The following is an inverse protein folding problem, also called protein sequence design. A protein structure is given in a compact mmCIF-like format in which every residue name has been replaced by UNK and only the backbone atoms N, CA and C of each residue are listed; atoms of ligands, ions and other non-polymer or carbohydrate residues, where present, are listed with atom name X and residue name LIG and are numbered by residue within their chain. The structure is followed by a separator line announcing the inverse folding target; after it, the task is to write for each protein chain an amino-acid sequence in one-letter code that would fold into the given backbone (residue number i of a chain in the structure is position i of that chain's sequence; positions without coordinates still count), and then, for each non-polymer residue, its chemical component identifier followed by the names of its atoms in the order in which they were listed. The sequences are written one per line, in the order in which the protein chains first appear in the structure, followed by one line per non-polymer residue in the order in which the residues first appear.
data_IF_535995042944
#
_entry.id   IF_535995042944
#
_cell.length_a   1.000
_cell.length_b   1.000
_cell.length_c   1.000
_cell.angle_alpha   90.00
_cell.angle_beta   90.00
_cell.angle_gamma   90.00
#
_symmetry.space_group_name_H-M   'P 1'
#
loop_
_entity.id
_entity.type
_entity.pdbx_description
1 polymer ?
#
# COMPACT_ATOMS: atom_id res chain seq x y z
N UNK A 1 14.53 -27.74 9.93
CA UNK A 1 14.90 -26.41 9.66
C UNK A 1 13.97 -25.89 10.93
N UNK A 2 14.40 -24.96 11.82
CA UNK A 2 13.46 -24.45 12.67
C UNK A 2 13.20 -23.06 12.25
N UNK A 3 11.96 -23.39 12.63
CA UNK A 3 10.50 -22.15 12.46
C UNK A 3 10.16 -21.62 13.53
N UNK A 4 10.16 -20.15 13.21
CA UNK A 4 9.28 -19.98 14.67
C UNK A 4 8.35 -18.80 14.24
N UNK A 5 7.10 -19.10 14.92
CA UNK A 5 5.45 -17.43 14.34
C UNK A 5 6.40 -16.28 15.26
N UNK A 6 6.01 -15.86 14.68
CA UNK A 6 6.03 -13.89 15.30
C UNK A 6 4.94 -13.11 14.97
N UNK A 7 4.39 -12.29 15.38
CA UNK A 7 3.55 -10.83 14.87
C UNK A 7 4.68 -10.44 14.61
N UNK A 8 3.39 -9.83 13.71
CA UNK A 8 3.66 -9.02 12.77
C UNK A 8 4.15 -7.32 13.03
N UNK A 9 4.80 -6.50 13.03
CA UNK A 9 4.37 -5.07 13.11
C UNK A 9 5.33 -3.87 12.29
N UNK A 10 5.20 -2.88 12.54
CA UNK A 10 5.48 -2.20 11.47
C UNK A 10 6.59 -1.66 11.89
N UNK A 11 7.57 -1.06 10.44
CA UNK A 11 8.75 -0.70 10.99
C UNK A 11 8.17 0.69 11.66
N UNK A 12 8.98 1.20 12.59
CA UNK A 12 8.97 2.85 12.82
C UNK A 12 10.05 3.87 12.01
N UNK A 13 11.17 3.39 11.66
CA UNK A 13 11.98 4.49 10.97
C UNK A 13 11.83 4.43 9.58
N UNK A 14 11.61 5.40 9.17
CA UNK A 14 11.04 6.12 7.59
C UNK A 14 11.99 6.04 6.79
N UNK A 15 13.28 5.69 7.10
CA UNK A 15 14.46 5.99 6.22
C UNK A 15 15.29 4.42 5.96
N UNK A 16 14.08 3.55 6.33
CA UNK A 16 14.72 2.32 6.46
C UNK A 16 13.45 1.51 5.51
N UNK A 17 12.42 1.91 5.21
CA UNK A 17 10.92 1.75 3.97
C UNK A 17 11.89 1.58 2.73
N UNK A 18 11.64 0.39 2.05
CA UNK A 18 11.75 -0.30 0.86
C UNK A 18 13.38 -1.12 0.70
N UNK A 19 13.84 -0.93 1.78
CA UNK A 19 15.50 -1.63 1.98
C UNK A 19 15.13 -2.83 1.77
N UNK A 20 14.03 -4.24 2.25
CA UNK A 20 14.07 -5.08 1.96
C UNK A 20 14.30 -6.07 3.25
N UNK A 21 14.51 -5.20 4.94
CA UNK A 21 14.84 -5.37 5.85
C UNK A 21 13.75 -5.93 6.61
N UNK A 22 13.98 -6.93 7.80
CA UNK A 22 12.92 -7.34 8.97
C UNK A 22 13.68 -7.15 9.96
N UNK A 23 13.31 -6.62 11.47
CA UNK A 23 13.83 -6.47 12.18
C UNK A 23 13.43 -7.43 13.59
N UNK A 24 14.16 -8.03 14.12
CA UNK A 24 14.03 -9.56 14.73
C UNK A 24 14.76 -9.81 16.20
N UNK A 25 14.46 -10.10 17.46
CA UNK A 25 14.85 -10.08 18.19
C UNK A 25 16.17 -10.57 18.35
N UNK A 26 17.49 -10.51 19.02
CA UNK A 26 18.69 -11.20 19.03
C UNK A 26 18.27 -12.74 19.63
N UNK A 27 17.37 -12.78 20.61
CA UNK A 27 17.55 -14.49 21.10
C UNK A 27 16.47 -15.24 20.13
N UNK A 28 15.46 -14.75 19.31
CA UNK A 28 15.19 -15.34 18.14
C UNK A 28 16.05 -15.53 17.49
N UNK A 29 16.64 -14.29 16.32
CA UNK A 29 18.03 -14.89 15.57
C UNK A 29 19.01 -15.97 16.28
N UNK A 30 19.26 -16.43 17.35
CA UNK A 30 20.36 -17.61 17.85
C UNK A 30 19.47 -18.70 17.47
N UNK A 31 18.15 -18.71 18.01
CA UNK A 31 17.54 -19.87 17.83
C UNK A 31 17.07 -20.22 16.75
N UNK A 32 17.26 -19.39 15.84
CA UNK A 32 16.93 -19.98 13.98
C UNK A 32 18.17 -19.50 13.57
N UNK A 33 19.51 -19.68 14.55
CA UNK A 33 20.61 -20.15 13.91
C UNK A 33 20.89 -19.04 12.57
N UNK A 34 20.79 -18.07 12.23
CA UNK A 34 21.05 -16.73 12.21
C UNK A 34 21.53 -15.69 12.85
N UNK A 35 22.62 -14.80 12.19
CA UNK A 35 23.17 -13.12 12.18
C UNK A 35 22.35 -12.30 11.74
N UNK A 36 22.87 -11.17 12.39
CA UNK A 36 22.54 -9.40 11.29
C UNK A 36 23.17 -9.69 9.74
N UNK A 37 22.61 -9.25 9.24
CA UNK A 37 22.89 -9.10 8.08
C UNK A 37 22.44 -10.84 7.11
N UNK A 38 21.79 -12.13 7.92
CA UNK A 38 21.26 -12.80 7.24
C UNK A 38 20.46 -12.47 6.60
N UNK A 39 19.85 -13.32 5.18
CA UNK A 39 18.76 -13.76 4.59
C UNK A 39 17.99 -14.72 5.68
N UNK A 40 16.53 -14.54 5.51
CA UNK A 40 15.43 -14.98 6.78
C UNK A 40 14.27 -15.28 5.36
N UNK A 41 13.62 -16.55 5.21
CA UNK A 41 12.30 -16.57 4.51
C UNK A 41 11.08 -16.29 5.39
N UNK A 42 10.15 -15.19 4.85
CA UNK A 42 9.34 -15.12 5.55
C UNK A 42 8.40 -16.08 4.64
N UNK A 43 7.39 -16.44 5.69
CA UNK A 43 6.02 -16.90 4.78
C UNK A 43 5.20 -16.81 5.67
N UNK A 44 4.02 -16.07 4.71
CA UNK A 44 2.79 -15.39 5.03
C UNK A 44 1.52 -16.58 4.11
N UNK A 45 1.26 -15.30 3.58
CA UNK A 45 0.24 -16.20 1.96
C UNK A 45 1.32 -16.52 0.58
N UNK A 46 2.27 -15.96 0.93
CA UNK A 46 3.22 -15.69 -0.11
C UNK A 46 4.95 -16.11 0.41
N UNK A 47 6.01 -16.56 -0.33
CA UNK A 47 6.88 -17.07 0.36
C UNK A 47 7.88 -15.88 -0.14
N UNK A 48 8.98 -15.27 0.50
CA UNK A 48 9.59 -13.69 0.27
C UNK A 48 11.16 -13.92 0.85
N UNK A 49 11.68 -13.32 0.55
CA UNK A 49 13.07 -13.50 1.28
C UNK A 49 13.32 -11.76 2.11
N UNK A 50 13.96 -11.99 3.34
CA UNK A 50 14.42 -10.34 3.61
C UNK A 50 15.73 -10.38 4.68
N UNK A 51 16.27 -9.61 4.76
CA UNK A 51 17.87 -9.22 5.60
C UNK A 51 17.22 -8.85 6.77
N UNK A 52 17.57 -9.77 7.72
CA UNK A 52 17.32 -9.67 8.94
C UNK A 52 18.20 -8.88 9.87
N UNK A 53 17.97 -7.50 10.79
CA UNK A 53 18.22 -6.73 11.31
C UNK A 53 17.86 -6.83 12.95
N UNK A 54 18.69 -6.32 13.75
CA UNK A 54 18.44 -6.00 14.86
C UNK A 54 16.99 -5.60 15.41
N UNK A 55 16.04 -5.89 16.49
CA UNK A 55 15.05 -5.14 16.56
C UNK A 55 14.99 -4.47 17.51
N UNK A 56 13.99 -3.14 17.34
CA UNK A 56 14.48 -1.86 18.50
C UNK A 56 14.30 -2.53 20.18
N UNK A 57 14.69 -1.70 20.91
CA UNK A 57 15.14 -2.29 21.92
C UNK A 57 13.59 -2.28 23.11
N UNK A 58 12.52 -2.01 22.37
CA UNK A 58 11.39 -1.80 23.12
C UNK A 58 10.44 -3.12 22.52
N UNK A 59 11.13 -3.92 21.50
CA UNK A 59 10.40 -5.01 21.05
C UNK A 59 11.34 -6.56 21.99
N UNK A 60 12.12 -5.82 22.23
CA UNK A 60 12.55 -7.17 22.80
C UNK A 60 11.97 -8.08 23.70
N UNK A 61 11.91 -9.40 23.51
CA UNK A 61 11.15 -10.46 24.37
C UNK A 61 9.63 -10.27 24.19
N UNK A 62 8.96 -9.60 22.93
CA UNK A 62 7.85 -9.49 22.88
C UNK A 62 7.33 -10.92 21.53
N UNK A 63 8.01 -11.48 21.03
CA UNK A 63 7.87 -12.28 19.50
C UNK A 63 7.63 -11.58 18.61
N UNK A 64 7.88 -10.36 18.33
CA UNK A 64 7.48 -9.37 17.18
C UNK A 64 8.42 -9.21 16.15
N UNK A 65 8.06 -8.97 14.84
CA UNK A 65 9.01 -8.98 13.89
C UNK A 65 8.49 -7.85 12.99
N UNK A 66 9.05 -6.71 12.51
CA UNK A 66 9.16 -5.53 11.91
C UNK A 66 9.30 -5.62 10.72
N UNK A 67 8.79 -4.99 10.05
CA UNK A 67 8.82 -5.21 8.27
C UNK A 67 8.11 -3.63 7.79
N UNK A 68 8.23 -2.93 6.60
CA UNK A 68 7.85 -2.19 6.10
C UNK A 68 6.77 -2.80 4.56
N UNK A 69 6.06 -1.79 4.33
CA UNK A 69 4.49 -2.18 3.56
C UNK A 69 5.10 -3.10 2.14
N UNK A 70 6.32 -2.86 1.92
CA UNK A 70 6.50 -3.30 0.27
C UNK A 70 6.57 -4.64 0.92
N UNK A 71 7.77 -5.56 1.83
CA UNK A 71 7.58 -6.44 2.90
C UNK A 71 6.61 -7.39 2.70
N UNK A 72 5.48 -6.77 3.40
CA UNK A 72 4.44 -7.13 4.13
C UNK A 72 3.62 -7.79 2.91
N UNK A 73 3.65 -6.99 1.71
CA UNK A 73 2.84 -7.13 0.61
C UNK A 73 3.59 -8.14 -0.17
N UNK A 74 4.73 -8.05 -0.13
CA UNK A 74 5.64 -9.95 -0.96
C UNK A 74 5.37 -10.66 0.29
N UNK A 75 5.19 -10.52 1.11
CA UNK A 75 4.51 -12.01 1.68
C UNK A 75 3.12 -12.48 2.41
N UNK A 76 1.95 -11.27 1.87
CA UNK A 76 0.63 -11.61 1.82
C UNK A 76 0.84 -11.32 2.98
N UNK A 77 0.96 -10.82 4.09
CA UNK A 77 0.60 -10.84 5.08
C UNK A 77 0.39 -9.14 5.92
N UNK A 78 -1.11 -9.29 6.79
CA UNK A 78 -0.95 -7.63 7.87
C UNK A 78 -0.27 -7.19 8.59
N UNK A 79 -0.40 -6.30 9.69
CA UNK A 79 0.41 -5.98 10.48
C UNK A 79 -1.08 -6.56 11.67
N UNK A 80 -0.69 -7.47 12.72
CA UNK A 80 -1.00 -8.18 13.75
C UNK A 80 -1.13 -9.62 13.17
N UNK A 81 -0.93 -9.70 12.39
CA UNK A 81 -1.18 -11.32 11.95
C UNK A 81 0.38 -12.10 12.01
N UNK A 82 -0.02 -13.34 11.98
CA UNK A 82 1.41 -14.43 12.71
C UNK A 82 1.89 -14.75 11.33
N UNK A 83 3.52 -14.13 10.87
CA UNK A 83 4.29 -14.65 9.99
C UNK A 83 5.18 -15.76 10.66
N UNK A 84 5.39 -17.16 9.79
CA UNK A 84 6.75 -18.06 9.93
C UNK A 84 7.64 -17.38 9.63
N UNK A 85 8.54 -17.74 10.36
CA UNK A 85 10.20 -16.97 10.12
C UNK A 85 10.74 -17.93 10.04
N UNK A 86 12.05 -18.22 8.83
CA UNK A 86 13.16 -19.28 9.44
C UNK A 86 14.43 -19.02 8.25
N UNK A 87 15.67 -19.64 8.50
CA UNK A 87 16.79 -19.27 7.68
C UNK A 87 16.07 -19.59 6.38
N UNK A 88 16.65 -18.84 5.59
CA UNK A 88 16.55 -18.94 3.92
C UNK A 88 17.87 -19.61 3.31
N UNK A 89 16.97 -20.15 2.40
CA UNK A 89 18.10 -21.26 1.35
C UNK A 89 18.20 -20.38 0.58
N UNK A 90 18.95 -19.37 0.44
CA UNK A 90 19.55 -18.30 -0.76
C UNK A 90 20.38 -18.77 -1.10
N UNK A 91 20.11 -18.64 -3.14
CA UNK A 91 21.02 -18.71 -4.13
C UNK A 91 21.72 -17.91 -4.84
N UNK A 92 22.87 -17.59 -5.55
CA UNK A 92 23.04 -16.79 -5.91
C UNK A 92 22.61 -16.55 -7.00
N UNK A 93 22.26 -15.53 -7.62
CA UNK A 93 21.15 -14.74 -8.90
C UNK A 93 21.90 -14.64 -9.86
N UNK A 94 21.69 -15.62 -11.14
CA UNK A 94 22.93 -15.62 -12.05
C UNK A 94 22.09 -14.64 -13.08
N UNK A 95 20.31 -14.12 -13.44
CA UNK A 95 19.55 -13.64 -14.03
C UNK A 95 19.02 -12.86 -13.06
N UNK A 96 18.36 -11.92 -13.34
CA UNK A 96 17.10 -11.41 -12.83
C UNK A 96 16.54 -10.13 -13.58
N UNK A 97 14.94 -10.60 -13.96
CA UNK A 97 14.40 -9.65 -14.69
C UNK A 97 13.50 -9.01 -13.96
N UNK A 98 13.57 -7.76 -14.41
CA UNK A 98 12.41 -6.40 -13.42
C UNK A 98 12.06 -5.75 -14.33
N UNK A 99 10.55 -5.34 -13.95
CA UNK A 99 9.69 -4.15 -14.46
C UNK A 99 9.22 -3.55 -13.88
N UNK A 100 8.51 -2.46 -14.62
CA UNK A 100 7.72 -1.22 -13.52
C UNK A 100 6.67 -1.86 -12.71
N UNK A 101 6.33 -1.94 -11.45
CA UNK A 101 5.26 -2.42 -11.01
C UNK A 101 3.83 -1.75 -11.70
N UNK A 102 3.84 -0.53 -12.33
CA UNK A 102 2.75 0.27 -12.80
C UNK A 102 2.65 0.98 -14.21
N UNK A 103 1.66 0.62 -14.74
CA UNK A 103 1.07 1.35 -16.06
C UNK A 103 1.44 2.40 -16.66
N UNK A 104 2.22 2.60 -17.86
CA UNK A 104 2.39 3.70 -18.22
C UNK A 104 3.70 4.55 -17.48
N UNK A 105 4.55 4.02 -16.70
CA UNK A 105 5.76 4.19 -16.49
C UNK A 105 7.21 3.74 -17.42
N UNK A 106 7.70 4.17 -18.18
CA UNK A 106 8.88 3.40 -19.05
C UNK A 106 9.52 4.07 -18.54
N UNK A 107 10.89 3.08 -18.05
CA UNK A 107 11.70 2.91 -17.75
C UNK A 107 13.61 3.06 -18.16
N UNK A 108 13.60 3.96 -18.63
CA UNK A 108 15.31 4.31 -19.04
C UNK A 108 16.04 4.58 -18.36
N UNK A 109 16.56 3.66 -17.43
CA UNK A 109 17.56 3.27 -16.41
C UNK A 109 18.91 2.17 -16.82
N UNK A 110 19.93 2.55 -16.71
CA UNK A 110 21.27 2.17 -16.84
C UNK A 110 20.97 0.68 -15.71
N UNK A 111 20.94 -0.86 -16.60
CA UNK A 111 20.91 -1.72 -15.55
C UNK A 111 22.53 -1.75 -14.25
N UNK A 112 23.24 -1.78 -14.50
CA UNK A 112 24.53 -1.33 -13.55
C UNK A 112 23.96 -0.97 -12.20
N UNK A 113 23.13 0.68 -12.82
CA UNK A 113 22.71 1.61 -11.30
C UNK A 113 21.94 0.72 -10.63
N UNK A 114 20.51 -0.35 -11.08
CA UNK A 114 19.95 -1.02 -10.71
C UNK A 114 20.55 -1.97 -9.85
N UNK A 115 21.36 -2.97 -10.48
CA UNK A 115 21.90 -3.80 -10.01
C UNK A 115 22.93 -3.10 -8.56
N UNK A 116 23.60 -2.14 -8.21
CA UNK A 116 24.29 -1.15 -7.48
C UNK A 116 23.12 -1.38 -5.80
N UNK A 117 22.08 -0.39 -6.70
CA UNK A 117 21.35 -0.30 -5.63
C UNK A 117 20.30 -1.80 -5.16
N UNK A 118 20.52 -3.25 -5.80
CA UNK A 118 19.87 -3.92 -5.22
C UNK A 118 21.16 -4.81 -5.10
N UNK A 119 22.02 -4.51 -5.19
CA UNK A 119 23.10 -5.40 -4.84
C UNK A 119 23.12 -5.76 -2.84
N UNK A 120 23.47 -7.53 -3.01
CA UNK A 120 23.02 -8.21 -1.60
C UNK A 120 21.76 -8.59 -1.09
N UNK A 121 20.52 -7.65 -1.76
CA UNK A 121 18.92 -7.94 -1.37
C UNK A 121 18.58 -9.23 -1.54
N UNK A 122 17.60 -9.83 -0.96
CA UNK A 122 17.34 -11.10 -1.43
C UNK A 122 15.75 -10.40 -2.89
N UNK A 123 15.56 -11.37 -3.57
CA UNK A 123 14.29 -11.02 -4.20
C UNK A 123 13.68 -12.74 -4.58
N UNK A 124 12.17 -12.43 -5.12
CA UNK A 124 11.81 -13.87 -5.33
C UNK A 124 11.09 -13.12 -6.00
N UNK A 125 10.30 -14.20 -6.93
CA UNK A 125 9.95 -13.79 -8.49
C UNK A 125 8.16 -13.42 -7.70
N UNK A 126 7.99 -12.69 -8.52
CA UNK A 126 6.49 -11.95 -8.26
C UNK A 126 6.71 -10.67 -7.07
N UNK A 127 7.94 -10.54 -6.49
CA UNK A 127 7.75 -9.69 -5.31
C UNK A 127 7.91 -8.03 -5.91
N UNK A 128 7.50 -7.03 -5.35
CA UNK A 128 7.93 -5.63 -5.26
C UNK A 128 9.06 -5.27 -4.92
N UNK A 129 9.75 -4.25 -5.17
CA UNK A 129 10.73 -3.75 -4.91
C UNK A 129 11.52 -2.43 -5.14
N UNK A 130 11.66 -1.85 -3.80
CA UNK A 130 12.39 -0.16 -4.61
C UNK A 130 14.14 -0.32 -4.67
N UNK A 131 14.19 0.33 -5.44
CA UNK A 131 15.81 0.57 -6.05
C UNK A 131 17.01 1.00 -4.89
N UNK A 132 16.60 0.75 -3.73
CA UNK A 132 17.40 1.63 -2.31
C UNK A 132 18.56 0.72 -1.91
N UNK A 133 19.33 0.99 -2.24
CA UNK A 133 20.73 0.34 -1.11
C UNK A 133 20.52 -0.36 0.27
N UNK A 134 20.30 -1.36 0.32
CA UNK A 134 20.21 -2.16 1.97
C UNK A 134 21.39 -1.17 2.90
N UNK A 135 22.58 -0.59 2.85
CA UNK A 135 22.71 0.21 3.91
C UNK A 135 23.51 1.44 3.02
N UNK A 136 23.02 2.09 3.28
CA UNK A 136 23.62 3.74 3.29
C UNK A 136 25.06 3.60 3.49
N UNK A 137 25.77 3.72 2.63
CA UNK A 137 27.35 4.53 2.66
C UNK A 137 27.07 5.68 2.94
N UNK A 138 27.64 6.41 4.23
CA UNK A 138 28.25 7.57 4.62
C UNK A 138 28.79 7.36 4.29
N UNK A 139 29.58 7.70 2.93
CA UNK A 139 31.18 8.36 2.70
C UNK A 139 31.21 9.73 2.28
N UNK A 140 31.47 10.33 3.38
CA UNK A 140 31.79 12.29 3.09
C UNK A 140 31.14 13.52 4.02
N UNK A 141 31.75 14.46 3.61
CA UNK A 141 30.72 15.26 4.29
C UNK A 141 29.67 15.70 3.48
N UNK A 142 28.87 16.17 4.32
CA UNK A 142 27.35 16.66 3.04
C UNK A 142 27.73 17.44 2.36
N UNK A 143 29.05 18.07 1.79
CA UNK A 143 28.98 18.75 0.87
C UNK A 143 30.09 18.46 -0.21
N UNK A 144 30.29 16.73 -0.55
CA UNK A 144 30.70 15.55 -0.97
C UNK A 144 29.84 14.89 -1.89
N UNK A 145 29.01 14.29 -0.67
CA UNK A 145 27.80 13.82 -0.85
C UNK A 145 26.59 14.58 -2.52
N UNK A 146 26.87 16.23 -1.92
CA UNK A 146 25.75 16.64 -2.81
C UNK A 146 26.88 17.48 -3.79
N UNK A 147 28.05 17.03 -4.71
CA UNK A 147 28.61 17.76 -5.62
C UNK A 147 29.46 16.26 -6.47
N UNK A 148 28.86 14.45 -5.88
CA UNK A 148 29.78 13.82 -6.66
C UNK A 148 28.89 14.53 -8.06
N UNK A 149 29.21 15.09 -9.46
CA UNK A 149 28.69 15.59 -10.36
C UNK A 149 28.49 14.53 -10.98
N UNK A 150 28.56 13.04 -10.85
CA UNK A 150 28.33 12.03 -12.30
C UNK A 150 27.62 11.27 -11.52
N UNK A 151 27.02 11.60 -10.24
CA UNK A 151 25.28 11.31 -10.00
C UNK A 151 24.50 12.25 -9.84
N UNK A 152 24.92 13.79 -9.80
CA UNK A 152 23.80 14.25 -10.35
C UNK A 152 23.27 14.39 -12.18
N UNK A 153 24.17 13.95 -12.75
CA UNK A 153 23.74 14.00 -14.19
C UNK A 153 23.22 12.93 -14.56
N UNK A 154 23.28 12.23 -14.07
CA UNK A 154 22.23 10.37 -13.83
C UNK A 154 21.43 10.16 -12.67
N UNK A 155 21.17 11.49 -12.26
CA UNK A 155 20.26 11.59 -10.44
C UNK A 155 19.23 11.09 -11.61
N UNK A 156 18.14 10.21 -10.77
CA UNK A 156 17.51 8.86 -11.45
C UNK A 156 16.37 9.25 -11.38
N UNK A 157 15.41 7.99 -11.72
CA UNK A 157 13.96 7.63 -11.62
C UNK A 157 13.12 8.70 -11.10
N UNK A 158 12.29 9.27 -11.73
CA UNK A 158 11.04 9.83 -10.42
C UNK A 158 10.43 8.84 -9.39
N UNK A 159 11.19 9.25 -8.09
CA UNK A 159 10.45 9.13 -6.69
C UNK A 159 9.95 7.94 -6.38
N UNK A 160 9.40 7.37 -7.03
CA UNK A 160 8.09 6.24 -6.81
C UNK A 160 8.37 4.58 -7.65
N UNK A 161 9.44 4.90 -8.73
CA UNK A 161 9.02 3.43 -9.47
C UNK A 161 9.56 2.44 -8.84
N UNK A 162 8.27 1.35 -7.93
CA UNK A 162 8.49 0.01 -7.77
C UNK A 162 8.75 -0.70 -8.77
N UNK A 163 9.58 -1.88 -8.87
CA UNK A 163 9.75 -2.90 -9.62
C UNK A 163 9.39 -4.16 -9.08
N UNK A 164 8.68 -4.93 -10.34
CA UNK A 164 7.98 -6.33 -10.08
C UNK A 164 9.52 -6.99 -10.15
N UNK A 165 9.87 -8.08 -9.89
CA UNK A 165 10.43 -9.09 -10.36
C UNK A 165 9.91 -10.14 -11.19
N UNK A 166 9.68 -9.96 -12.45
CA UNK A 166 9.12 -10.87 -13.13
C UNK A 166 9.86 -12.09 -13.01
N UNK A 167 11.09 -12.34 -13.44
CA UNK A 167 11.64 -13.92 -13.17
C UNK A 167 12.80 -13.73 -12.36
N UNK A 168 13.17 -15.08 -11.59
CA UNK A 168 15.25 -15.18 -10.99
C UNK A 168 15.37 -15.94 -11.80
N UNK A 169 17.09 -16.43 -11.99
CA UNK A 169 17.80 -17.31 -12.11
C UNK A 169 18.46 -17.98 -11.16
N UNK A 170 18.66 -18.52 -10.61
CA UNK A 170 17.48 -19.90 -10.40
C UNK A 170 16.67 -19.51 -9.98
N UNK A 171 15.35 -20.38 -9.89
CA UNK A 171 13.93 -20.31 -8.91
C UNK A 171 14.22 -19.95 -7.54
N UNK A 172 13.52 -19.69 -6.56
CA UNK A 172 13.51 -19.49 -5.31
C UNK A 172 14.00 -18.15 -4.56
N UNK A 173 14.23 -17.74 -3.57
CA UNK A 173 15.30 -16.51 -2.76
C UNK A 173 16.40 -16.61 -3.57
N UNK A 174 16.87 -15.38 -4.31
CA UNK A 174 17.79 -15.53 -4.69
C UNK A 174 18.13 -14.04 -4.54
N UNK A 175 19.93 -14.02 -4.22
CA UNK A 175 20.18 -12.52 -3.88
C UNK A 175 21.23 -11.94 -4.95
N UNK A 176 20.76 -10.91 -5.40
CA UNK A 176 21.53 -9.95 -6.04
C UNK A 176 23.08 -9.80 -5.88
N UNK A 177 23.81 -9.60 -6.50
CA UNK A 177 25.50 -10.35 -6.37
C UNK A 177 26.69 -9.20 -8.16
N UNK A 178 27.75 -9.55 -7.59
CA UNK A 178 28.80 -8.76 -8.93
C UNK A 178 28.29 -9.38 -10.24
N UNK A 179 27.81 -10.52 -10.09
CA UNK A 179 27.65 -11.34 -11.16
C UNK A 179 26.62 -11.84 -12.25
N UNK A 180 25.60 -10.73 -11.14
CA UNK A 180 23.94 -10.94 -11.53
C UNK A 180 23.81 -10.76 -12.83
N UNK A 181 23.24 -10.97 -13.68
CA UNK A 181 22.94 -9.89 -14.85
C UNK A 181 21.44 -9.41 -14.74
N UNK A 182 21.62 -8.30 -14.43
CA UNK A 182 19.85 -7.53 -14.30
C UNK A 182 19.31 -7.19 -15.51
N UNK A 183 18.33 -7.69 -15.54
CA UNK A 183 17.52 -7.02 -17.09
C UNK A 183 16.41 -5.95 -16.38
N UNK A 184 16.03 -5.02 -17.33
CA UNK A 184 14.96 -3.85 -16.86
C UNK A 184 14.70 -4.33 -18.41
N UNK A 185 12.98 -4.34 -18.46
CA UNK A 185 11.90 -4.39 -19.37
C UNK A 185 11.27 -2.89 -19.57
N UNK A 186 11.60 -2.41 -20.52
CA UNK A 186 10.60 -0.64 -20.55
C UNK A 186 9.52 -1.00 -19.82
N UNK A 187 8.63 -1.59 -20.10
CA UNK A 187 6.74 -1.73 -19.83
C UNK A 187 6.25 -2.60 -19.08
N UNK A 188 5.57 -2.16 -18.06
CA UNK A 188 5.05 -2.79 -17.13
C UNK A 188 4.79 -4.08 -17.26
N UNK A 189 4.72 -4.95 -16.54
CA UNK A 189 4.18 -5.93 -17.30
C UNK A 189 2.72 -6.67 -16.05
N UNK A 190 1.86 -7.31 -16.60
CA UNK A 190 0.70 -7.48 -16.63
C UNK A 190 1.04 -8.37 -15.22
N UNK A 191 1.32 -8.40 -13.55
CA UNK A 191 1.23 -9.54 -12.91
C UNK A 191 -0.09 -10.04 -12.94
N UNK A 192 -0.76 -11.18 -12.90
CA UNK A 192 -1.43 -11.29 -12.40
C UNK A 192 -2.30 -10.98 -11.20
N UNK A 193 -1.66 -10.69 -10.28
CA UNK A 193 -2.21 -10.37 -8.93
C UNK A 193 -3.44 -9.20 -9.46
N UNK A 194 -4.27 -9.02 -8.97
CA UNK A 194 -5.17 -8.27 -8.52
C UNK A 194 -5.01 -6.99 -8.98
N UNK A 195 -5.39 -5.81 -9.24
CA UNK A 195 -5.09 -4.89 -9.50
C UNK A 195 -5.40 -3.37 -8.48
N UNK A 196 -4.17 -3.84 -7.12
CA UNK A 196 -4.06 -3.75 -6.08
C UNK A 196 -2.98 -2.23 -5.85
N UNK A 197 -3.29 -1.11 -5.88
CA UNK A 197 -2.58 -0.13 -5.23
C UNK A 197 -1.05 0.11 -4.57
N UNK A 198 0.07 0.35 -5.21
CA UNK A 198 1.43 0.31 -4.69
C UNK A 198 1.34 0.90 -3.41
N UNK A 199 0.60 1.83 -3.29
CA UNK A 199 0.81 3.14 -2.09
C UNK A 199 0.09 2.05 -0.93
N UNK A 200 1.39 2.63 0.18
CA UNK A 200 1.27 1.51 1.75
C UNK A 200 0.68 2.99 2.84
N UNK A 201 0.70 3.07 3.86
CA UNK A 201 0.72 4.12 5.06
C UNK A 201 1.37 4.66 5.28
N UNK A 202 2.68 4.30 5.03
CA UNK A 202 4.38 4.60 5.16
C UNK A 202 4.74 5.73 3.94
N UNK A 203 4.05 5.87 2.81
CA UNK A 203 3.64 6.63 1.68
C UNK A 203 2.81 7.89 1.95
N UNK A 204 2.30 8.14 3.37
CA UNK A 204 1.61 8.81 3.34
C UNK A 204 1.99 9.77 5.17
N UNK A 205 2.34 11.14 4.70
CA UNK A 205 2.60 11.85 5.96
C UNK A 205 1.78 13.05 6.68
N UNK A 206 1.89 12.79 7.76
CA UNK A 206 1.09 13.96 8.43
C UNK A 206 -0.47 13.70 9.24
N UNK A 207 -0.89 12.28 8.90
CA UNK A 207 -2.09 11.98 8.01
C UNK A 207 -2.38 10.72 9.33
N UNK A 208 -1.64 10.90 10.34
CA UNK A 208 -1.53 9.57 11.76
C UNK A 208 -3.30 9.50 12.11
N UNK A 209 -3.69 10.40 12.79
CA UNK A 209 -4.98 10.17 13.29
C UNK A 209 -5.99 9.62 12.69
N UNK A 210 -6.29 9.99 10.97
CA UNK A 210 -6.68 9.69 10.03
C UNK A 210 -6.74 8.08 9.53
N UNK A 211 -5.39 7.70 9.31
CA UNK A 211 -4.80 6.14 9.52
C UNK A 211 -5.26 5.29 10.33
N UNK A 212 -5.03 5.82 12.14
CA UNK A 212 -5.81 5.35 13.00
C UNK A 212 -7.40 4.79 12.88
N UNK A 213 -7.93 5.90 12.47
CA UNK A 213 -9.19 5.74 12.37
C UNK A 213 -10.03 5.10 11.10
N UNK A 214 -9.16 4.82 10.16
CA UNK A 214 -9.45 4.31 8.78
C UNK A 214 -8.95 2.90 9.18
N UNK A 215 -8.27 2.14 9.80
CA UNK A 215 -7.58 1.11 9.59
C UNK A 215 -8.58 0.04 10.51
N UNK A 216 -9.09 1.02 12.06
CA UNK A 216 -10.13 0.31 12.85
C UNK A 216 -11.38 0.01 12.08
N UNK A 217 -12.12 1.49 10.84
CA UNK A 217 -13.27 1.50 10.46
C UNK A 217 -13.34 0.13 8.94
N UNK A 218 -12.01 0.38 8.10
CA UNK A 218 -12.17 -0.64 7.34
C UNK A 218 -11.07 -1.83 7.23
N UNK A 219 -9.80 -1.55 7.57
CA UNK A 219 -8.72 -2.57 7.70
C UNK A 219 -9.41 -3.88 8.68
N UNK A 220 -9.47 -3.42 9.62
CA UNK A 220 -9.83 -4.24 10.73
C UNK A 220 -11.62 -5.15 10.37
N UNK A 221 -12.28 -4.86 10.01
CA UNK A 221 -13.29 -5.35 9.17
C UNK A 221 -13.14 -6.59 7.85
N UNK A 222 -12.14 -5.85 7.08
CA UNK A 222 -11.79 -7.01 5.88
C UNK A 222 -10.79 -7.81 6.12
N UNK A 223 -9.71 -7.75 7.17
CA UNK A 223 -8.66 -8.83 7.67
C UNK A 223 -9.63 -9.75 8.71
N UNK A 224 -10.28 -9.32 9.55
CA UNK A 224 -10.69 -9.70 10.72
C UNK A 224 -11.83 -9.82 11.09
N UNK A 225 -12.49 -10.39 9.86
CA UNK A 225 -14.36 -10.91 9.90
C UNK A 225 -14.66 -11.26 11.02
N UNK A 226 -13.75 -11.91 11.58
CA UNK A 226 -14.21 -13.08 12.73
C UNK A 226 -14.26 -12.29 13.90
N UNK A 227 -13.79 -11.48 13.99
CA UNK A 227 -14.21 -10.46 15.44
C UNK A 227 -14.82 -9.88 15.72
N UNK A 228 -15.57 -9.15 14.70
CA UNK A 228 -17.19 -8.46 14.61
C UNK A 228 -18.16 -9.67 14.33
N UNK A 229 -17.51 -10.84 13.91
CA UNK A 229 -18.96 -11.70 14.19
C UNK A 229 -18.90 -12.06 15.70
N UNK A 230 -17.80 -12.64 15.91
CA UNK A 230 -17.85 -12.86 17.68
C UNK A 230 -18.21 -11.88 18.62
N UNK A 231 -18.15 -10.71 18.25
CA UNK A 231 -18.64 -9.50 19.14
C UNK A 231 -20.30 -8.89 18.84
N UNK A 232 -20.45 -9.70 17.92
CA UNK A 232 -22.07 -9.59 17.33
C UNK A 232 -22.68 -8.05 16.87
N UNK A 233 -21.54 -7.45 16.94
CA UNK A 233 -21.70 -6.16 16.17
C UNK A 233 -21.30 -6.14 14.12
N UNK A 234 -22.10 -4.74 13.86
CA UNK A 234 -21.73 -4.73 12.51
C UNK A 234 -20.82 -3.97 12.09
N UNK A 235 -20.04 -4.33 10.85
CA UNK A 235 -18.96 -3.59 10.84
C UNK A 235 -20.02 -2.12 9.63
N UNK A 236 -18.44 -0.42 9.93
CA UNK A 236 -19.50 0.31 9.24
C UNK A 236 -19.45 -0.13 7.55
N UNK A 237 -20.78 0.55 6.87
CA UNK A 237 -20.96 0.07 5.52
C UNK A 237 -20.34 1.42 4.73
N UNK A 238 -19.70 2.40 5.34
CA UNK A 238 -19.06 3.12 4.66
C UNK A 238 -18.96 4.38 5.45
N UNK A 239 -17.62 5.13 4.79
CA UNK A 239 -16.47 6.01 5.43
C UNK A 239 -16.69 7.15 4.33
N UNK A 240 -17.08 8.12 5.08
CA UNK A 240 -16.65 9.44 4.37
C UNK A 240 -15.35 10.01 4.86
N UNK A 241 -14.61 10.73 3.99
CA UNK A 241 -13.38 11.49 3.50
C UNK A 241 -13.46 12.60 3.18
N UNK A 242 -13.74 13.63 4.77
CA UNK A 242 -13.63 15.00 3.88
C UNK A 242 -12.47 15.98 4.24
N UNK A 243 -12.22 17.19 3.91
CA UNK A 243 -11.05 18.30 3.98
C UNK A 243 -11.02 18.87 2.87
N UNK A 244 -9.76 19.63 2.71
CA UNK A 244 -9.82 20.63 1.58
C UNK A 244 -8.73 19.72 0.48
N UNK A 245 -8.71 20.48 -0.54
CA UNK A 245 -7.97 19.48 -1.68
C UNK A 245 -6.42 19.62 -1.73
N UNK A 246 -6.14 18.28 -2.14
CA UNK A 246 -4.59 18.12 -2.10
C UNK A 246 -4.22 17.69 -0.58
N UNK A 247 -4.72 17.23 0.54
CA UNK A 247 -4.82 16.73 1.66
C UNK A 247 -4.44 15.41 1.76
N UNK A 248 -4.57 14.64 0.39
CA UNK A 248 -4.45 12.95 -0.10
C UNK A 248 -5.57 12.07 0.64
N UNK A 249 -6.69 12.43 0.55
CA UNK A 249 -7.86 11.88 0.72
C UNK A 249 -7.80 10.69 0.11
N UNK A 250 -7.49 10.70 -1.84
CA UNK A 250 -7.08 9.26 -2.90
C UNK A 250 -6.03 8.61 -2.17
N UNK A 251 -5.04 9.17 -1.95
CA UNK A 251 -3.97 8.05 -0.85
C UNK A 251 -4.56 7.07 0.46
N UNK A 252 -4.77 8.08 0.89
CA UNK A 252 -5.29 6.78 2.00
C UNK A 252 -6.04 6.20 1.66
N UNK A 253 -7.12 6.23 0.74
CA UNK A 253 -7.97 5.10 0.48
C UNK A 253 -7.56 4.14 -0.29
N UNK A 254 -6.46 4.27 -1.37
CA UNK A 254 -5.69 3.77 -1.93
C UNK A 254 -4.41 2.70 -0.74
N UNK A 255 -4.38 3.03 -0.20
CA UNK A 255 -3.56 2.84 1.23
C UNK A 255 -3.89 2.02 2.04
N UNK A 256 -5.34 1.76 2.52
CA UNK A 256 -6.21 1.57 3.08
C UNK A 256 -6.34 0.22 2.21
N UNK A 257 -6.44 -0.07 0.97
CA UNK A 257 -7.18 -0.79 0.46
C UNK A 257 -6.09 -2.00 0.25
N UNK A 258 -4.80 -1.19 -0.07
CA UNK A 258 -3.74 -2.27 -0.27
C UNK A 258 -3.38 -3.16 1.34
N UNK A 259 -3.49 -2.14 2.23
CA UNK A 259 -2.86 -2.72 3.73
C UNK A 259 -4.07 -4.01 3.97
N UNK A 260 -4.68 -3.95 3.43
CA UNK A 260 -6.23 -4.67 4.05
C UNK A 260 -5.96 -5.98 2.96
N UNK A 261 -5.25 -6.06 1.80
CA UNK A 261 -5.12 -7.37 0.73
C UNK A 261 -6.80 -7.23 0.04
N UNK A 262 -7.40 -6.20 0.05
CA UNK A 262 -8.70 -5.64 -0.76
C UNK A 262 -8.12 -5.55 -2.17
N UNK A 263 -9.45 -5.76 -3.16
CA UNK A 263 -9.63 -5.67 -4.29
C UNK A 263 -10.32 -3.89 -4.20
N UNK A 264 -9.32 -3.09 -4.92
CA UNK A 264 -9.93 -1.52 -5.17
C UNK A 264 -10.64 -1.55 -6.55
N UNK A 265 -11.74 -0.72 -6.35
CA UNK A 265 -12.64 -0.08 -7.31
C UNK A 265 -12.64 1.61 -7.39
N UNK A 266 -12.59 2.33 -8.20
CA UNK A 266 -12.49 3.89 -7.96
C UNK A 266 -13.63 4.26 -8.93
N UNK A 267 -14.33 5.09 -8.71
CA UNK A 267 -15.57 5.52 -9.16
C UNK A 267 -14.82 7.44 -8.95
N UNK A 268 -15.02 8.15 -10.23
CA UNK A 268 -15.07 9.37 -9.90
C UNK A 268 -16.27 10.53 -10.50
N UNK A 269 -16.41 11.28 -9.59
CA UNK A 269 -17.82 12.10 -9.54
C UNK A 269 -18.48 12.54 -10.99
N UNK A 270 -17.46 13.28 -11.39
CA UNK A 270 -17.38 14.13 -12.14
C UNK A 270 -17.24 13.13 -13.75
N UNK A 271 -16.96 12.13 -13.72
CA UNK A 271 -16.89 11.18 -14.91
C UNK A 271 -18.10 9.71 -14.83
N UNK A 272 -18.75 10.03 -13.69
CA UNK A 272 -20.20 9.84 -13.47
C UNK A 272 -20.93 10.70 -14.43
N UNK A 273 -21.20 11.95 -14.24
CA UNK A 273 -21.84 13.06 -14.55
C UNK A 273 -21.41 13.52 -15.99
N UNK A 274 -20.60 12.99 -16.88
CA UNK A 274 -19.88 13.26 -18.09
C UNK A 274 -20.55 12.24 -19.26
N UNK A 275 -21.01 10.63 -18.77
CA UNK A 275 -21.41 9.85 -19.83
C UNK A 275 -23.09 9.86 -19.82
N UNK A 276 -23.26 9.87 -21.12
CA UNK A 276 -24.41 10.44 -21.50
C UNK A 276 -25.55 9.67 -21.07
N UNK A 277 -27.07 10.03 -20.72
CA UNK A 277 -28.49 9.51 -20.56
C UNK A 277 -28.78 7.92 -19.91
N UNK A 278 -28.55 7.76 -19.07
CA UNK A 278 -28.57 6.46 -18.86
C UNK A 278 -27.59 5.29 -18.47
N UNK A 279 -26.52 5.35 -19.00
CA UNK A 279 -25.09 4.66 -18.71
C UNK A 279 -24.74 4.93 -16.94
N UNK A 280 -24.95 6.50 -16.71
CA UNK A 280 -24.47 6.27 -15.41
C UNK A 280 -24.40 5.51 -14.23
N UNK A 281 -25.96 5.28 -13.96
CA UNK A 281 -26.98 4.39 -12.91
C UNK A 281 -26.03 3.10 -13.42
N UNK A 282 -25.94 2.57 -14.44
CA UNK A 282 -25.49 1.30 -15.30
C UNK A 282 -24.44 0.81 -14.88
N UNK A 283 -22.94 2.05 -14.83
CA UNK A 283 -21.91 1.88 -14.51
C UNK A 283 -21.77 1.68 -12.75
N UNK A 284 -22.12 2.80 -12.38
CA UNK A 284 -22.21 2.55 -10.77
C UNK A 284 -22.78 1.73 -10.65
N UNK A 285 -24.01 0.18 -10.68
CA UNK A 285 -24.53 -0.80 -10.81
C UNK A 285 -23.04 -1.61 -10.78
N UNK A 286 -22.67 -1.80 -12.61
CA UNK A 286 -21.69 -2.60 -12.35
C UNK A 286 -20.07 -2.91 -11.56
N UNK A 287 -20.11 -1.46 -11.21
CA UNK A 287 -19.12 -1.32 -10.19
C UNK A 287 -19.50 -2.29 -8.94
N UNK A 288 -20.50 -1.67 -8.40
CA UNK A 288 -20.92 -2.12 -6.86
C UNK A 288 -21.12 -3.67 -7.04
N UNK A 289 -21.11 -4.33 -8.61
CA UNK A 289 -21.45 -5.83 -8.70
C UNK A 289 -20.04 -6.54 -8.74
N UNK A 290 -19.14 -6.22 -9.32
CA UNK A 290 -17.83 -6.61 -9.65
C UNK A 290 -17.07 -6.27 -7.96
N UNK A 291 -17.32 -5.08 -7.20
CA UNK A 291 -16.85 -5.25 -6.17
C UNK A 291 -17.29 -6.41 -5.01
N UNK A 292 -18.74 -6.69 -5.08
CA UNK A 292 -19.71 -8.21 -4.59
C UNK A 292 -18.69 -9.18 -4.93
N UNK A 293 -17.97 -9.60 -6.15
CA UNK A 293 -18.19 -10.40 -6.91
C UNK A 293 -15.99 -10.71 -6.26
N UNK A 294 -15.19 -10.08 -6.04
CA UNK A 294 -14.23 -9.81 -5.98
C UNK A 294 -14.04 -9.61 -4.38
N UNK A 295 -14.98 -9.41 -3.54
CA UNK A 295 -14.70 -9.31 -2.19
C UNK A 295 -13.73 -10.20 -1.50
N UNK A 296 -12.68 -9.57 -0.73
CA UNK A 296 -13.05 -8.50 0.11
C UNK A 296 -12.77 -7.36 -0.57
N UNK A 297 -13.46 -6.04 -1.04
CA UNK A 297 -13.14 -5.07 -1.92
C UNK A 297 -13.61 -3.92 -0.86
N UNK A 298 -13.04 -2.69 -1.30
CA UNK A 298 -13.22 -1.44 -1.53
C UNK A 298 -13.50 -0.80 -2.36
N UNK A 299 -14.46 -0.28 -2.31
CA UNK A 299 -15.17 0.54 -3.31
C UNK A 299 -15.02 2.61 -3.03
N UNK A 300 -14.21 3.24 -3.60
CA UNK A 300 -13.66 4.43 -3.24
C UNK A 300 -14.02 5.96 -4.69
N UNK A 301 -14.98 6.71 -4.04
CA UNK A 301 -15.70 7.38 -4.49
C UNK A 301 -15.38 8.80 -4.43
N UNK A 302 -14.77 9.30 -5.24
CA UNK A 302 -13.97 10.48 -5.23
C UNK A 302 -14.77 11.90 -5.48
N UNK A 303 -14.50 12.82 -5.36
CA UNK A 303 -15.52 13.83 -5.34
C UNK A 303 -17.39 13.23 -5.27
N UNK A 304 -17.54 12.74 -4.24
CA UNK A 304 -18.71 12.46 -4.08
C UNK A 304 -19.92 13.57 -4.38
N UNK A 305 -19.37 14.59 -3.80
CA UNK A 305 -20.80 16.09 -4.02
C UNK A 305 -20.69 16.64 -5.40
N UNK A 306 -20.28 16.22 -6.18
CA UNK A 306 -20.47 16.40 -7.91
C UNK A 306 -21.70 15.70 -8.35
N UNK A 307 -21.58 13.82 -7.62
CA UNK A 307 -23.07 13.03 -7.94
C UNK A 307 -24.08 13.12 -6.74
N UNK A 308 -23.70 13.58 -5.89
CA UNK A 308 -24.93 13.79 -4.50
C UNK A 308 -24.80 14.70 -4.03
N UNK A 309 -25.08 15.78 -4.85
CA UNK A 309 -25.72 17.35 -3.99
C UNK A 309 -27.24 17.62 -3.30
N UNK A 310 -26.90 18.50 -2.57
CA UNK A 310 -28.67 18.33 -2.15
C UNK A 310 -29.56 18.52 -2.88
N UNK A 311 -30.70 17.35 -2.99
CA UNK A 311 -31.67 17.78 -3.95
C UNK A 311 -32.30 19.27 -4.41
N UNK A 312 -32.46 19.95 -3.47
CA UNK A 312 -32.93 21.20 -3.22
C UNK A 312 -31.78 21.68 -4.23
N UNK A 313 -30.29 21.69 -4.20
CA UNK A 313 -29.80 22.30 -5.60
C UNK A 313 -30.08 22.26 -6.93
N UNK A 314 -30.45 20.70 -6.83
CA UNK A 314 -30.94 19.83 -8.24
C UNK A 314 -31.65 21.00 -8.58
N UNK A 315 -31.20 20.74 -10.19
CA UNK A 315 -32.64 21.28 -10.96
C UNK A 315 -32.70 19.99 -12.05
N UNK A 316 -31.60 19.31 -12.27
CA UNK A 316 -31.61 18.12 -13.22
C UNK A 316 -32.53 16.55 -12.17
N UNK A 317 -33.34 16.04 -13.23
CA UNK A 317 -33.93 14.93 -12.59
C UNK A 317 -32.68 13.80 -13.30
N UNK A 318 -31.49 14.04 -13.99
CA UNK A 318 -30.54 13.07 -13.54
C UNK A 318 -30.17 12.55 -12.37
N UNK A 319 -29.49 14.00 -11.90
CA UNK A 319 -28.49 14.19 -10.82
C UNK A 319 -29.54 13.49 -9.91
N UNK A 320 -31.07 14.00 -9.73
CA UNK A 320 -31.90 13.21 -8.85
C UNK A 320 -31.54 11.43 -8.70
N UNK A 321 -31.68 11.08 -9.91
CA UNK A 321 -31.64 9.73 -10.03
C UNK A 321 -30.47 8.88 -9.76
N UNK A 322 -29.35 8.97 -9.98
CA UNK A 322 -28.36 9.18 -9.43
C UNK A 322 -27.84 9.13 -8.37
N UNK A 323 -28.37 10.31 -7.58
CA UNK A 323 -28.48 10.05 -6.13
C UNK A 323 -29.06 9.21 -5.49
N UNK A 324 -30.38 8.59 -6.05
CA UNK A 324 -31.18 7.63 -5.85
C UNK A 324 -30.35 6.07 -5.36
N UNK A 325 -29.99 6.10 -6.84
CA UNK A 325 -29.42 5.07 -7.15
C UNK A 325 -27.96 4.65 -6.24
N UNK A 326 -27.21 5.86 -6.03
CA UNK A 326 -25.89 5.41 -4.78
C UNK A 326 -26.96 4.84 -3.68
N UNK A 327 -27.67 5.77 -3.06
CA UNK A 327 -28.32 5.07 -1.98
C UNK A 327 -28.86 3.56 -1.96
N UNK A 328 -29.69 3.37 -2.71
CA UNK A 328 -30.60 2.11 -2.95
C UNK A 328 -29.40 0.77 -3.38
N UNK A 329 -27.98 1.55 -4.13
CA UNK A 329 -26.75 0.42 -3.70
C UNK A 329 -25.94 0.57 -2.43
N UNK A 330 -26.32 1.45 -1.73
CA UNK A 330 -25.13 1.65 -0.24
C UNK A 330 -26.71 0.85 1.04
N UNK A 331 -28.12 0.78 0.05
CA UNK A 331 -28.72 0.33 1.33
C UNK A 331 -28.80 -1.27 0.91
N UNK A 332 -28.70 -1.41 -0.25
CA UNK A 332 -28.36 -3.25 -0.87
C UNK A 332 -27.05 -3.92 -0.32
N UNK A 333 -26.16 -3.11 0.22
CA UNK A 333 -24.72 -4.04 0.56
C UNK A 333 -25.41 -4.84 1.30
N UNK A 334 -24.99 -6.11 0.84
CA UNK A 334 -25.34 -7.61 2.10
C UNK A 334 -24.48 -7.39 2.78
N UNK A 335 -24.81 -6.97 4.71
CA UNK A 335 -24.43 -6.86 5.78
C UNK A 335 -23.02 -7.78 6.27
N UNK A 336 -22.78 -8.61 5.12
CA UNK A 336 -21.74 -9.36 5.47
C UNK A 336 -20.00 -8.76 5.61
N UNK A 337 -20.23 -7.74 5.57
CA UNK A 337 -18.94 -6.47 5.72
C UNK A 337 -17.66 -6.49 5.01
N UNK A 338 -17.94 -7.53 3.98
CA UNK A 338 -16.85 -8.00 3.28
C UNK A 338 -16.74 -6.57 1.93
N UNK A 339 -17.04 -6.26 1.63
CA UNK A 339 -17.26 -4.49 0.47
C UNK A 339 -17.76 -2.96 1.74
N UNK A 340 -16.37 -2.48 1.53
CA UNK A 340 -17.24 -0.99 2.27
C UNK A 340 -16.66 -0.20 1.27
N UNK A 341 -17.84 1.16 1.45
CA UNK A 341 -17.58 2.04 0.59
C UNK A 341 -17.01 3.38 1.16
N UNK A 342 -15.75 4.08 0.70
CA UNK A 342 -15.32 5.08 0.99
C UNK A 342 -15.77 6.33 0.10
N UNK A 343 -15.96 7.54 0.69
CA UNK A 343 -16.07 8.58 -0.33
C UNK A 343 -15.30 9.94 -0.18
N UNK A 344 -14.83 10.87 -0.87
CA UNK A 344 -14.03 11.57 -0.64
C UNK A 344 -14.91 13.00 -1.30
N UNK A 345 -14.81 13.83 -0.29
CA UNK A 345 -15.37 15.38 -0.50
C UNK A 345 -14.84 16.45 0.05
N UNK A 346 -14.81 17.66 -0.83
CA UNK A 346 -14.06 18.88 -0.51
C UNK A 346 -14.82 19.92 -0.32
N UNK A 347 -16.75 19.51 0.10
CA UNK A 347 -17.35 19.91 0.34
C UNK A 347 -18.37 19.42 1.11
N UNK A 348 -18.68 18.99 2.22
CA UNK A 348 -19.23 17.78 2.97
C UNK A 348 -20.72 18.52 3.33
N UNK A 349 -20.66 19.89 3.43
CA UNK A 349 -22.08 20.25 3.83
C UNK A 349 -22.66 20.38 2.23
N UNK A 350 -22.17 20.40 0.66
CA UNK A 350 -22.94 19.80 -0.09
C UNK A 350 -23.54 18.99 -0.77
N UNK A 351 -23.27 18.26 0.32
CA UNK A 351 -23.75 16.58 0.06
C UNK A 351 -25.13 16.32 0.59
N UNK A 352 -25.93 15.51 0.18
CA UNK A 352 -27.45 15.16 0.24
C UNK A 352 -27.06 14.59 1.60
N UNK A 353 -28.00 15.16 2.57
CA UNK A 353 -27.92 14.52 4.05
C UNK A 353 -28.14 12.91 4.36
N UNK A 354 -28.92 12.58 3.68
CA UNK A 354 -29.59 11.21 3.03
C UNK A 354 -28.30 9.90 3.60
N UNK A 355 -27.50 10.36 2.66
CA UNK A 355 -25.73 9.52 2.31
C UNK A 355 -25.55 9.39 3.75
N UNK A 356 -25.10 10.41 4.76
CA UNK A 356 -24.78 10.35 5.90
C UNK A 356 -25.52 9.83 7.26
N UNK A 357 -26.54 9.38 6.67
CA UNK A 357 -27.32 8.18 8.02
C UNK A 357 -27.05 7.12 8.04
N UNK A 358 -27.16 6.39 9.25
CA UNK A 358 -26.91 5.31 9.96
C UNK A 358 -26.88 4.49 8.85
N UNK A 359 -25.96 3.31 8.75
CA UNK A 359 -25.99 1.98 7.15
C UNK A 359 -25.94 2.47 6.36
N UNK A 360 -25.09 4.08 5.83
CA UNK A 360 -24.81 4.23 4.64
C UNK A 360 -23.36 4.91 4.75
N UNK A 361 -22.88 6.29 4.76
CA UNK A 361 -21.72 6.95 5.50
C UNK A 361 -21.45 7.32 6.56
N UNK A 362 -22.03 6.36 7.92
CA UNK A 362 -22.15 6.69 9.13
C UNK A 362 -21.16 7.34 10.01
N UNK A 363 -19.73 6.82 8.95
CA UNK A 363 -18.93 7.10 9.57
C UNK A 363 -17.93 8.81 8.94
N UNK A 364 -17.54 9.39 9.43
CA UNK A 364 -16.83 10.53 8.78
C UNK A 364 -15.10 10.70 9.30
N UNK A 365 -14.42 10.76 8.60
CA UNK A 365 -12.93 11.34 8.67
C UNK A 365 -12.42 12.78 8.34
N UNK A 366 -12.31 13.27 9.43
CA UNK A 366 -11.12 14.60 9.33
C UNK A 366 -10.11 14.47 8.04
N UNK A 367 -10.04 14.59 7.32
CA UNK A 367 -8.44 15.08 6.57
C UNK A 367 -8.00 16.57 6.73
N UNK A 368 -7.22 17.26 7.32
CA UNK A 368 -7.22 18.46 7.48
C UNK A 368 -5.73 18.85 7.43
N UNK A 369 -5.30 19.84 7.13
CA UNK A 369 -4.15 20.54 6.56
C UNK A 369 -2.47 19.72 7.42
N UNK A 370 -2.03 19.45 7.26
CA UNK A 370 -0.57 18.87 7.98
C UNK A 370 0.22 19.46 8.82
N UNK A 371 0.43 19.59 10.33
CA UNK A 371 1.02 19.84 10.95
C UNK A 371 2.28 20.15 10.76
N UNK A 372 3.73 20.99 11.54
CA UNK A 372 4.77 21.35 11.25
C UNK A 372 5.37 19.36 11.07
N UNK A 373 5.01 18.82 11.72
CA UNK A 373 5.53 17.24 11.77
C UNK A 373 5.20 16.90 10.72
N UNK A 374 4.00 16.73 10.37
CA UNK A 374 3.66 16.16 8.90
C UNK A 374 4.15 16.36 8.09
N UNK A 375 4.07 17.98 7.87
CA UNK A 375 4.66 18.75 6.49
C UNK A 375 6.11 17.84 6.39
N UNK A 376 7.14 17.62 7.44
CA UNK A 376 7.97 17.20 7.56
C UNK A 376 7.97 15.76 7.10
N UNK A 377 7.04 14.84 7.64
CA UNK A 377 7.14 13.63 6.71
C UNK A 377 6.70 13.59 5.62
N UNK A 378 5.84 14.77 4.94
CA UNK A 378 5.60 14.68 3.72
C UNK A 378 6.55 15.16 2.74
N UNK A 379 7.88 15.47 3.08
CA UNK A 379 9.25 16.32 2.86
C UNK A 379 10.06 14.94 2.55
N UNK A 380 9.83 14.46 3.77
CA UNK A 380 10.89 13.22 4.02
C UNK A 380 10.61 12.05 3.05
N UNK A 381 9.24 11.85 2.94
CA UNK A 381 8.36 10.95 1.74
C UNK A 381 8.82 11.58 0.03
N UNK A 382 8.32 12.34 -0.10
CA UNK A 382 9.06 13.58 -1.34
C UNK A 382 10.25 13.04 -2.12
N UNK A 383 11.38 13.49 -0.55
CA UNK A 383 12.96 13.23 -0.85
C UNK A 383 13.30 12.34 -0.36
N UNK A 384 12.65 11.53 0.08
CA UNK A 384 13.13 9.84 -0.23
C UNK A 384 14.59 9.60 -1.07
N UNK A 385 14.36 10.31 -2.15
CA UNK A 385 14.46 9.51 -3.28
C UNK A 385 15.36 10.32 -4.07
N UNK A 386 15.64 11.88 -3.22
CA UNK A 386 16.38 13.32 -3.92
C UNK A 386 17.83 13.12 -3.25
N UNK A 387 19.29 13.10 -4.15
CA UNK A 387 20.06 12.86 -3.68
C UNK A 387 20.69 14.22 -2.35
#
# INVERSE_FOLDING_TARGET
MTEISLKVGELTDREEFGRGIVRIDTKIMQTLGIRESDVVELEGQRKTGAIAVRSYPVDIGLNIIRMDGITRRNAGIGVGEMIKVRKANVKEAKRVVLAPAEKGIILQVNPELMKKNLFMRPLTKGDIVAPFPVVKHRRGSPFEDFFDIEEIFFAPIPGETKLAVVSTVPDGIVQVTDITDVEIRPEAVEIEEKAIPTITYEDIGGLHDAIQKIREMVELPLRHPELFTRLGIEPPKGVLLYGPPGTGKTLLAKAVANESGASFFSINGPEIMSKWYGQSEENLRKVFEEAEKNAPAVIFIDEIDAIAPKREEVSGEVERRVVSQILTLMDGLKSRGKVIVIAATNRPNALDPALRRPGRFDREIEIGVPDQKGRKEILQIHTRNMP
#
